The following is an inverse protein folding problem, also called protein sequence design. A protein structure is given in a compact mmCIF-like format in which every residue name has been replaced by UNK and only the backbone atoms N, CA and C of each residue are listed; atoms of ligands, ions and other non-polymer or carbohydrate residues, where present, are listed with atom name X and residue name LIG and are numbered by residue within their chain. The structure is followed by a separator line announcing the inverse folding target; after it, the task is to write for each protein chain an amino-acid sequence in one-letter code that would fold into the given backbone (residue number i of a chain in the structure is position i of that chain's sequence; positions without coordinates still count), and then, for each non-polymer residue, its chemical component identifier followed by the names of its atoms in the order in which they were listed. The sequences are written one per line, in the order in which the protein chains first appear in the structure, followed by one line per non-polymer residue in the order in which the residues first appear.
data_IF_301026402499
#
_entry.id   IF_301026402499
#
_cell.length_a   1.000
_cell.length_b   1.000
_cell.length_c   1.000
_cell.angle_alpha   90.00
_cell.angle_beta   90.00
_cell.angle_gamma   90.00
#
_symmetry.space_group_name_H-M   'P 1'
#
loop_
_entity.id
_entity.type
_entity.pdbx_description
1 polymer ?
#
# COMPACT_ATOMS: atom_id res chain seq x y z
N UNK A 1 -11.87 -8.34 -1.48
CA UNK A 1 -10.87 -8.10 -2.33
C UNK A 1 -10.36 -9.59 -2.76
N UNK A 2 -9.86 -9.99 -3.58
CA UNK A 2 -9.33 -11.46 -4.15
C UNK A 2 -8.26 -12.18 -2.90
N UNK A 3 -7.46 -11.08 -2.33
CA UNK A 3 -6.61 -11.47 -1.23
C UNK A 3 -6.96 -12.15 -0.24
N UNK A 4 -8.37 -11.58 0.10
CA UNK A 4 -9.51 -12.14 1.21
C UNK A 4 -9.97 -13.64 1.55
N UNK A 5 -9.80 -14.22 -0.01
CA UNK A 5 -10.27 -15.17 -0.23
C UNK A 5 -11.93 -15.39 -0.73
N UNK A 6 -11.64 -16.47 -1.72
CA UNK A 6 -13.23 -16.73 -2.18
C UNK A 6 -13.21 -18.09 -2.04
N UNK A 7 -14.50 -18.67 -1.51
CA UNK A 7 -14.70 -20.46 -1.49
C UNK A 7 -14.85 -20.61 -3.33
N UNK A 8 -14.17 -21.70 -3.38
CA UNK A 8 -13.94 -21.97 -5.35
C UNK A 8 -14.36 -23.78 -4.86
N UNK A 9 -14.92 -24.54 -6.02
CA UNK A 9 -15.27 -25.54 -6.27
C UNK A 9 -14.17 -25.69 -6.84
N UNK A 10 -13.51 -27.19 -6.72
CA UNK A 10 -12.38 -28.12 -6.63
C UNK A 10 -12.87 -29.14 -7.72
N UNK A 11 -13.10 -29.16 -8.95
CA UNK A 11 -13.53 -30.17 -9.57
C UNK A 11 -12.87 -31.32 -9.80
N UNK A 12 -11.43 -31.34 -9.83
CA UNK A 12 -10.65 -32.40 -10.00
C UNK A 12 -10.85 -33.15 -8.17
N UNK A 13 -10.48 -32.13 -7.23
CA UNK A 13 -10.64 -32.96 -5.61
C UNK A 13 -12.08 -33.52 -5.22
N UNK A 14 -13.39 -32.47 -6.05
CA UNK A 14 -14.81 -32.45 -5.87
C UNK A 14 -14.74 -32.06 -4.37
N UNK A 15 -14.19 -31.02 -3.85
CA UNK A 15 -14.22 -30.19 -2.43
C UNK A 15 -14.16 -28.63 -2.95
N UNK A 16 -14.62 -28.24 -1.78
CA UNK A 16 -14.38 -26.68 -1.95
C UNK A 16 -12.88 -26.11 -1.31
N UNK A 17 -12.10 -24.92 -1.60
CA UNK A 17 -11.68 -24.32 -1.01
C UNK A 17 -11.00 -23.08 -1.41
N UNK A 18 -10.45 -22.40 -0.64
CA UNK A 18 -10.68 -20.94 -0.80
C UNK A 18 -9.37 -20.72 -1.11
N UNK A 19 -9.75 -20.06 -2.55
CA UNK A 19 -8.75 -18.85 -3.14
C UNK A 19 -8.29 -18.16 -2.79
N UNK A 20 -7.41 -18.10 -3.04
CA UNK A 20 -6.47 -16.55 -2.35
C UNK A 20 -5.81 -15.67 -3.60
N UNK A 21 -6.05 -14.87 -4.10
CA UNK A 21 -4.74 -14.37 -5.37
C UNK A 21 -4.08 -13.03 -4.38
N UNK A 22 -2.92 -13.19 -4.80
CA UNK A 22 -2.25 -12.51 -4.09
C UNK A 22 -0.91 -11.54 -5.57
N UNK A 23 -1.26 -10.40 -5.48
CA UNK A 23 -0.40 -9.55 -6.78
C UNK A 23 1.39 -9.75 -6.06
N UNK A 24 2.01 -10.35 -6.79
CA UNK A 24 3.17 -10.87 -6.70
C UNK A 24 4.48 -9.49 -6.97
N UNK A 25 4.31 -9.09 -8.68
CA UNK A 25 4.27 -7.79 -9.37
C UNK A 25 4.03 -7.58 -9.60
N UNK A 26 4.13 -6.25 -10.66
CA UNK A 26 3.82 -5.28 -11.70
C UNK A 26 4.65 -4.36 -11.71
N UNK A 27 4.78 -3.75 -13.28
CA UNK A 27 5.69 -2.70 -13.75
C UNK A 27 4.63 -1.87 -14.47
N UNK A 28 4.60 -0.58 -13.78
CA UNK A 28 4.62 0.52 -14.65
C UNK A 28 4.98 2.13 -14.13
N UNK A 29 4.10 3.16 -14.80
CA UNK A 29 4.99 4.23 -14.30
C UNK A 29 4.49 4.86 -12.93
N UNK A 30 4.73 5.71 -11.91
CA UNK A 30 3.84 6.02 -10.92
C UNK A 30 2.54 6.23 -10.89
N UNK A 31 2.11 7.32 -12.23
CA UNK A 31 0.64 7.46 -12.59
C UNK A 31 -0.34 6.02 -12.78
N UNK A 32 0.10 5.19 -13.15
CA UNK A 32 -0.25 3.74 -13.57
C UNK A 32 -0.36 2.81 -12.19
N UNK A 33 0.67 2.64 -11.33
CA UNK A 33 0.66 2.01 -10.28
C UNK A 33 -0.07 2.75 -9.30
N UNK A 34 -0.30 4.23 -9.28
CA UNK A 34 -1.77 5.03 -8.27
C UNK A 34 -2.69 4.13 -8.52
N UNK A 35 -3.40 4.40 -9.98
CA UNK A 35 -4.42 3.99 -10.04
C UNK A 35 -5.08 2.67 -9.90
N UNK A 36 -4.23 1.92 -10.71
CA UNK A 36 -4.23 0.31 -10.24
C UNK A 36 -4.22 0.06 -8.31
N UNK A 37 -3.56 0.48 -7.77
CA UNK A 37 -3.15 0.54 -6.41
C UNK A 37 -4.42 1.49 -5.71
N UNK A 38 -5.18 2.25 -6.19
CA UNK A 38 -5.79 3.14 -5.44
C UNK A 38 -5.19 4.19 -4.21
N UNK A 39 -4.16 4.62 -4.73
CA UNK A 39 -3.48 5.47 -3.82
C UNK A 39 -3.99 6.67 -3.91
N UNK A 40 -3.79 7.64 -2.64
CA UNK A 40 -4.20 8.85 -2.11
C UNK A 40 -3.39 10.29 -3.30
N UNK A 41 -1.94 9.47 -3.54
CA UNK A 41 -1.39 10.28 -4.29
C UNK A 41 0.47 10.73 -3.35
N UNK A 42 0.55 11.95 -3.89
CA UNK A 42 2.26 12.32 -3.17
C UNK A 42 2.35 12.63 -1.85
N UNK A 43 0.93 13.15 -1.29
CA UNK A 43 1.21 13.87 -0.02
C UNK A 43 0.19 12.74 1.14
N UNK A 44 -0.37 12.06 0.87
CA UNK A 44 -0.46 10.55 1.99
C UNK A 44 0.77 10.26 2.78
N UNK A 45 -0.46 9.84 4.47
CA UNK A 45 0.40 8.98 5.20
C UNK A 45 0.46 7.70 4.56
N UNK A 46 0.21 6.98 3.92
CA UNK A 46 0.71 5.54 3.58
C UNK A 46 1.19 5.75 2.15
N UNK A 47 2.51 5.92 1.68
CA UNK A 47 3.29 5.83 0.39
C UNK A 47 3.06 4.49 -0.55
N UNK A 48 3.11 3.25 0.34
CA UNK A 48 2.81 1.96 -0.49
C UNK A 48 1.61 1.32 0.65
N UNK A 49 0.62 0.58 -0.05
CA UNK A 49 -0.32 -0.55 -0.01
C UNK A 49 0.23 -1.59 0.63
N UNK A 50 1.60 -2.04 -0.03
CA UNK A 50 2.38 -3.32 0.88
C UNK A 50 3.59 -3.22 1.83
N UNK A 51 3.71 -1.82 2.26
CA UNK A 51 4.52 -1.81 3.19
C UNK A 51 4.29 -1.39 4.12
N UNK A 52 4.86 -1.89 5.36
CA UNK A 52 4.45 -0.70 6.15
C UNK A 52 5.46 0.72 5.91
N UNK A 53 4.93 1.48 5.57
CA UNK A 53 5.54 3.28 5.01
C UNK A 53 4.50 4.32 6.23
N UNK A 54 4.93 4.61 6.83
CA UNK A 54 3.76 5.34 7.77
C UNK A 54 4.61 7.22 7.13
N UNK A 55 4.55 8.03 6.91
CA UNK A 55 4.04 9.15 6.77
C UNK A 55 3.94 9.93 7.79
N UNK A 56 5.20 11.04 8.03
CA UNK A 56 4.91 12.32 9.03
C UNK A 56 4.64 13.40 8.59
N UNK A 57 3.76 14.33 8.19
CA UNK A 57 3.12 15.29 8.35
C UNK A 57 4.04 16.99 8.99
N UNK A 58 5.04 17.47 8.10
CA UNK A 58 5.47 18.32 8.87
C UNK A 58 4.42 19.76 8.83
N UNK A 59 4.45 20.31 10.36
CA UNK A 59 3.12 21.39 10.35
C UNK A 59 3.71 22.29 9.50
N UNK A 60 4.92 22.60 9.21
CA UNK A 60 5.47 23.68 8.89
C UNK A 60 5.30 24.07 7.39
N UNK A 61 5.57 23.00 6.24
CA UNK A 61 5.23 22.95 4.75
C UNK A 61 3.34 22.39 4.59
N UNK A 62 2.87 21.66 5.37
CA UNK A 62 2.07 20.84 5.36
C UNK A 62 2.36 19.78 3.98
N UNK A 63 3.54 19.12 4.47
CA UNK A 63 3.94 17.89 3.49
C UNK A 63 4.51 16.86 4.10
N UNK A 64 4.12 15.60 3.53
CA UNK A 64 4.41 14.49 4.37
C UNK A 64 5.51 13.67 3.89
N UNK A 65 6.32 13.39 4.77
CA UNK A 65 7.62 12.68 4.75
C UNK A 65 7.64 11.39 5.20
N UNK A 66 8.36 10.57 4.48
CA UNK A 66 8.43 8.91 4.87
C UNK A 66 10.00 9.04 5.88
N UNK A 67 10.21 9.26 6.91
CA UNK A 67 11.35 8.68 7.97
C UNK A 67 11.79 7.69 7.77
N UNK A 68 13.40 7.53 7.60
CA UNK A 68 13.93 6.07 7.70
C UNK A 68 13.82 5.39 9.32
N UNK A 69 14.05 6.55 10.22
CA UNK A 69 13.75 6.28 11.86
C UNK A 69 11.59 6.94 11.96
N UNK A 70 11.37 6.11 12.58
CA UNK A 70 10.07 6.14 13.61
C UNK A 70 10.41 7.44 14.64
N UNK A 71 9.39 8.07 14.58
CA UNK A 71 9.31 8.69 16.13
C UNK A 71 10.16 10.33 15.92
N UNK A 72 10.38 10.73 14.75
CA UNK A 72 10.86 11.88 14.58
C UNK A 72 10.31 13.10 14.83
N UNK A 73 11.02 14.39 15.35
CA UNK A 73 10.13 15.12 15.68
C UNK A 73 9.38 15.82 14.13
N UNK A 74 8.69 16.30 14.04
CA UNK A 74 8.06 16.94 12.96
C UNK A 74 8.86 18.12 12.44
N UNK A 75 9.36 18.82 13.26
CA UNK A 75 10.25 19.95 13.16
C UNK A 75 11.35 19.59 12.85
N UNK A 76 12.24 18.21 12.71
CA UNK A 76 13.24 18.46 12.14
C UNK A 76 12.93 17.74 10.69
N UNK A 77 12.19 17.89 10.25
CA UNK A 77 11.67 17.41 8.70
C UNK A 77 12.44 18.42 7.63
N UNK A 78 12.41 18.12 6.38
CA UNK A 78 12.75 19.16 5.60
C UNK A 78 11.71 20.30 5.51
N UNK A 79 11.69 21.26 5.21
CA UNK A 79 11.13 22.55 4.65
C UNK A 79 10.64 22.26 3.28
#
# INVERSE_FOLDING_TARGET
MLQDGISCYDGNKKENFTLRAHILAWTGDLPALSKVLYLTGHNSYSGCRFCNLQGTLNETNKHVYYPLQQGIDPKQLPI
#
